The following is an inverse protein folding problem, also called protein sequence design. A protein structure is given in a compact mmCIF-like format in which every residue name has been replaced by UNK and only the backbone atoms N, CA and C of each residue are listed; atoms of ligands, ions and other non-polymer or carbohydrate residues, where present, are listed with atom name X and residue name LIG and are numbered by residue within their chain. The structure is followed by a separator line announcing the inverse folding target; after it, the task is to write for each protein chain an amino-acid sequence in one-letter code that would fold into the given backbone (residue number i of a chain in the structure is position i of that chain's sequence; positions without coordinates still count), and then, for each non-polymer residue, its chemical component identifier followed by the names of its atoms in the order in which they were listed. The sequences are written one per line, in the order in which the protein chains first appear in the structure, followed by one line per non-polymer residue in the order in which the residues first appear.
data_IF_981665485414
#
_entry.id   IF_981665485414
#
_cell.length_a   1.000
_cell.length_b   1.000
_cell.length_c   1.000
_cell.angle_alpha   90.00
_cell.angle_beta   90.00
_cell.angle_gamma   90.00
#
_symmetry.space_group_name_H-M   'P 1'
#
loop_
_entity.id
_entity.type
_entity.pdbx_description
1 polymer ?
#
# COMPACT_ATOMS: atom_id res chain seq x y z
N UNK A 1 -9.23 5.97 -14.71
CA UNK A 1 -7.50 5.67 -14.17
C UNK A 1 -6.83 6.71 -14.37
N UNK A 2 -6.01 7.25 -13.14
CA UNK A 2 -5.00 8.47 -13.50
C UNK A 2 -4.28 7.65 -13.01
N UNK A 3 -2.56 7.95 -14.21
CA UNK A 3 -1.40 7.65 -14.38
C UNK A 3 -0.91 7.89 -13.02
N UNK A 4 0.22 7.36 -12.28
CA UNK A 4 0.86 7.69 -11.17
C UNK A 4 1.91 8.55 -11.68
N UNK A 5 1.89 9.33 -10.67
CA UNK A 5 3.72 10.18 -10.74
C UNK A 5 4.71 9.52 -9.82
N UNK A 6 4.33 8.36 -9.00
CA UNK A 6 5.33 7.61 -8.31
C UNK A 6 6.08 6.32 -9.16
N UNK A 7 6.94 6.63 -9.24
CA UNK A 7 8.06 5.80 -10.25
C UNK A 7 7.69 4.50 -10.34
N UNK A 8 7.82 3.69 -9.48
CA UNK A 8 7.38 1.96 -9.04
C UNK A 8 6.29 1.93 -8.83
N UNK A 9 5.00 2.79 -9.27
CA UNK A 9 3.50 1.88 -10.01
C UNK A 9 2.87 2.71 -10.91
N UNK A 10 2.32 2.08 -11.77
CA UNK A 10 1.49 2.64 -12.97
C UNK A 10 0.28 3.53 -12.32
N UNK A 11 -0.63 3.33 -11.13
CA UNK A 11 -1.78 3.60 -11.13
C UNK A 11 -1.70 3.98 -9.18
N UNK A 12 -2.37 4.63 -9.04
CA UNK A 12 -2.70 4.64 -7.34
C UNK A 12 -4.06 4.79 -6.86
N UNK A 13 -4.63 3.78 -5.93
CA UNK A 13 -6.19 3.76 -5.43
C UNK A 13 -6.01 3.89 -3.96
N UNK A 14 -6.86 4.93 -3.44
CA UNK A 14 -7.36 5.00 -2.20
C UNK A 14 -8.43 5.24 -1.80
N UNK A 15 -8.82 4.27 -1.48
CA UNK A 15 -10.30 3.48 -0.59
C UNK A 15 -10.44 4.02 0.71
N UNK A 16 -9.18 4.58 1.07
CA UNK A 16 -9.18 5.41 2.75
C UNK A 16 -7.95 6.82 2.60
N UNK A 17 -8.39 7.94 3.05
CA UNK A 17 -7.52 9.28 3.16
C UNK A 17 -7.43 9.21 4.42
N UNK A 18 -5.89 9.87 4.65
CA UNK A 18 -5.33 10.44 5.94
C UNK A 18 -4.55 9.56 6.60
N UNK A 19 -3.92 9.95 7.65
CA UNK A 19 -3.52 9.32 8.40
C UNK A 19 -2.44 9.33 9.73
N UNK A 20 -2.44 9.06 10.91
CA UNK A 20 -1.51 9.35 11.97
C UNK A 20 -0.54 9.29 12.00
N UNK A 21 0.44 9.94 12.40
CA UNK A 21 2.27 10.01 12.41
C UNK A 21 2.46 8.54 13.60
N UNK A 22 3.08 8.09 12.62
CA UNK A 22 3.63 6.80 13.73
C UNK A 22 5.70 6.66 14.06
N UNK A 23 5.99 7.44 13.07
CA UNK A 23 7.35 7.16 13.54
C UNK A 23 8.29 8.71 12.80
N UNK A 24 9.33 8.93 13.11
CA UNK A 24 9.29 10.40 12.51
C UNK A 24 10.10 10.52 10.87
N UNK A 25 10.08 9.12 9.93
CA UNK A 25 9.69 9.54 8.36
C UNK A 25 8.36 10.14 8.03
N UNK A 26 7.17 9.94 8.98
CA UNK A 26 6.33 11.02 8.22
C UNK A 26 5.95 12.26 8.84
N UNK A 27 7.37 12.83 9.37
CA UNK A 27 7.86 14.35 9.92
C UNK A 27 7.30 15.08 8.61
N UNK A 28 7.46 14.83 7.47
CA UNK A 28 7.46 15.63 6.57
C UNK A 28 6.93 15.21 5.05
N UNK A 29 5.40 14.60 5.72
CA UNK A 29 4.22 13.91 5.05
C UNK A 29 4.10 14.80 3.73
N UNK A 30 4.14 14.20 2.63
CA UNK A 30 4.09 14.76 1.24
C UNK A 30 2.23 14.66 1.29
N UNK A 31 2.02 13.29 1.53
CA UNK A 31 0.55 13.11 1.59
C UNK A 31 -0.40 14.04 2.58
N UNK A 32 -0.16 14.35 3.60
CA UNK A 32 -0.15 15.63 4.60
C UNK A 32 -0.16 16.73 4.04
N UNK A 33 1.14 17.30 3.71
CA UNK A 33 1.26 18.50 2.88
C UNK A 33 0.51 18.63 1.74
N UNK A 34 0.00 17.41 0.60
CA UNK A 34 -0.73 17.90 0.04
C UNK A 34 -2.74 18.03 0.45
N UNK A 35 -2.99 17.03 1.69
CA UNK A 35 -4.53 17.13 1.72
C UNK A 35 -4.31 18.69 2.76
N UNK A 36 -3.88 18.73 3.31
CA UNK A 36 -4.06 20.12 4.30
C UNK A 36 -4.37 21.24 3.78
N UNK A 37 -3.69 21.72 2.47
CA UNK A 37 -4.29 22.44 1.17
C UNK A 37 -5.49 22.85 1.17
N UNK A 38 -6.15 21.86 1.09
CA UNK A 38 -7.61 21.74 0.50
C UNK A 38 -8.27 21.76 2.35
N UNK A 39 -7.92 22.01 3.25
CA UNK A 39 -8.60 21.39 4.67
C UNK A 39 -9.74 23.05 4.25
N UNK A 40 -10.88 22.96 4.73
CA UNK A 40 -12.05 23.94 5.17
C UNK A 40 -12.29 24.31 3.51
N UNK A 41 -12.07 23.68 2.58
CA UNK A 41 -12.43 23.98 1.07
C UNK A 41 -13.56 23.14 0.77
N UNK A 42 -15.06 23.40 0.37
CA UNK A 42 -15.97 23.08 0.58
C UNK A 42 -16.34 21.70 -0.40
N UNK A 43 -17.07 20.78 -0.81
CA UNK A 43 -16.68 20.07 -1.96
C UNK A 43 -15.59 19.37 -2.33
N UNK A 44 -14.41 19.78 -1.43
CA UNK A 44 -13.17 19.24 -2.18
C UNK A 44 -13.20 17.89 -1.55
N UNK A 45 -12.36 16.93 -1.88
CA UNK A 45 -12.00 15.30 -1.80
C UNK A 45 -10.93 15.17 -0.19
N UNK A 46 -10.23 16.35 -0.17
CA UNK A 46 -9.57 17.39 1.38
C UNK A 46 -9.76 18.16 2.06
N UNK A 47 -11.39 18.06 2.15
CA UNK A 47 -12.16 19.29 2.76
C UNK A 47 -11.60 18.77 4.47
N UNK A 48 -11.50 17.65 4.72
CA UNK A 48 -11.26 17.69 6.32
C UNK A 48 -9.89 17.70 6.45
N UNK A 49 -8.62 18.17 5.18
CA UNK A 49 -7.36 17.76 5.27
C UNK A 49 -6.86 16.18 5.09
N UNK A 50 -6.36 15.71 6.42
CA UNK A 50 -5.63 14.62 6.52
C UNK A 50 -6.11 13.43 7.44
N UNK A 51 -7.42 14.04 7.80
CA UNK A 51 -8.16 13.14 9.00
C UNK A 51 -8.37 11.83 8.32
N UNK A 52 -8.64 10.63 9.31
CA UNK A 52 -8.69 9.42 8.38
C UNK A 52 -9.86 9.49 7.95
N UNK A 53 -9.98 8.89 6.89
CA UNK A 53 -12.05 8.87 6.11
C UNK A 53 -12.11 7.60 5.32
N UNK A 54 -12.73 6.54 5.83
CA UNK A 54 -13.29 5.86 4.77
C UNK A 54 -13.52 6.36 3.39
N UNK A 55 -13.21 5.96 2.21
CA UNK A 55 -13.59 6.64 0.45
C UNK A 55 -14.07 5.49 -0.20
N UNK A 56 -15.61 4.81 0.73
CA UNK A 56 -16.69 3.80 0.22
C UNK A 56 -17.16 3.72 -1.54
N UNK A 57 -16.79 4.98 -2.06
CA UNK A 57 -17.43 4.79 -3.76
C UNK A 57 -16.10 4.38 -4.66
N UNK A 58 -14.72 4.48 -3.66
CA UNK A 58 -13.67 3.86 -4.61
C UNK A 58 -13.33 2.68 -4.33
N UNK A 59 -14.02 1.92 -3.59
CA UNK A 59 -14.10 0.32 -3.30
C UNK A 59 -13.97 -0.70 -4.85
N UNK A 60 -14.63 0.07 -5.44
CA UNK A 60 -15.11 -0.53 -7.18
C UNK A 60 -14.36 -0.34 -8.12
N UNK A 61 -13.14 1.26 -7.83
CA UNK A 61 -12.51 1.26 -8.88
C UNK A 61 -11.08 -0.07 -9.43
N UNK A 62 -10.67 -0.67 -8.86
CA UNK A 62 -9.77 -1.49 -9.75
C UNK A 62 -10.91 -2.80 -10.72
N UNK A 63 -11.97 -2.84 -10.03
CA UNK A 63 -12.82 -4.13 -11.11
C UNK A 63 -13.63 -2.97 -12.46
N UNK A 64 -13.17 -1.72 -12.33
CA UNK A 64 -13.91 -1.06 -13.71
C UNK A 64 -12.67 -0.82 -14.54
N UNK A 65 -11.17 -1.31 -13.80
CA UNK A 65 -10.52 -1.15 -15.16
C UNK A 65 -9.85 -2.57 -15.91
N UNK A 66 -9.76 -2.48 -16.79
CA UNK A 66 -10.26 -3.87 -17.90
C UNK A 66 -8.33 -4.25 -17.93
N UNK A 67 -7.54 -2.96 -18.00
CA UNK A 67 -5.96 -2.82 -18.67
C UNK A 67 -5.08 -3.37 -17.34
N UNK A 68 -4.37 -4.80 -17.38
CA UNK A 68 -4.10 -5.30 -15.99
C UNK A 68 -2.74 -4.26 -15.71
N UNK A 69 -2.63 -3.80 -14.49
CA UNK A 69 -1.78 -2.58 -13.73
C UNK A 69 -0.88 -2.79 -12.56
N UNK A 70 -0.07 -2.25 -12.18
CA UNK A 70 0.45 -1.67 -10.89
C UNK A 70 -0.20 -1.03 -10.22
N UNK A 71 -0.91 -1.30 -9.07
CA UNK A 71 -1.71 -0.32 -8.38
C UNK A 71 -1.00 -0.25 -7.30
N UNK A 72 -0.56 0.88 -6.66
CA UNK A 72 -0.45 1.87 -5.13
C UNK A 72 -1.30 1.95 -4.19
N UNK A 73 -1.80 1.19 -3.38
CA UNK A 73 -2.58 0.92 -2.35
C UNK A 73 -2.56 2.12 -1.41
N UNK A 74 -3.41 2.99 -0.70
CA UNK A 74 -3.31 4.18 -0.23
C UNK A 74 -1.94 4.97 -0.24
N UNK A 75 -2.11 5.41 -1.00
CA UNK A 75 -0.66 6.40 -1.05
C UNK A 75 -0.53 7.86 -0.54
N UNK A 76 -1.98 7.82 0.02
CA UNK A 76 -2.54 9.32 0.65
C UNK A 76 -3.11 8.89 2.04
N UNK A 77 -2.95 7.57 2.73
CA UNK A 77 -3.35 6.40 3.83
C UNK A 77 -2.63 5.77 4.08
N UNK A 78 -2.98 4.48 5.41
CA UNK A 78 -1.90 3.34 5.78
C UNK A 78 -3.29 2.45 5.94
N UNK A 79 -3.35 1.72 5.23
CA UNK A 79 -4.36 0.66 5.12
C UNK A 79 -4.68 -0.35 6.76
N UNK A 80 -3.62 -0.42 6.98
CA UNK A 80 -3.65 -0.83 8.34
C UNK A 80 -3.62 0.33 9.69
N UNK A 81 -4.03 2.16 9.64
CA UNK A 81 -3.89 2.59 10.54
C UNK A 81 -5.16 2.18 11.17
N UNK A 82 -5.09 2.50 13.23
CA UNK A 82 -5.43 2.08 13.86
C UNK A 82 -7.32 1.57 13.97
N UNK A 83 -7.48 3.92 12.99
CA UNK A 83 -8.82 4.09 13.61
C UNK A 83 -9.93 3.31 12.04
N UNK A 84 -9.08 2.41 10.86
CA UNK A 84 -9.44 2.00 10.21
C UNK A 84 -10.56 0.26 10.76
N UNK A 85 -11.60 0.16 10.67
CA UNK A 85 -12.24 -0.87 10.94
C UNK A 85 -11.36 -2.02 10.18
N UNK A 86 -11.51 -3.25 10.63
CA UNK A 86 -10.63 -4.24 9.92
C UNK A 86 -11.89 -4.82 9.38
N UNK A 87 -13.32 -4.76 9.47
CA UNK A 87 -14.54 -5.28 7.91
C UNK A 87 -13.88 -4.55 7.02
N UNK A 88 -13.72 -3.07 7.33
CA UNK A 88 -13.48 -2.13 6.21
C UNK A 88 -11.93 -2.95 5.59
N UNK A 89 -11.04 -3.30 6.33
CA UNK A 89 -9.56 -3.58 5.42
C UNK A 89 -10.00 -5.19 4.87
N UNK A 90 -11.00 -5.95 5.00
CA UNK A 90 -10.82 -7.45 4.42
C UNK A 90 -12.22 -6.64 3.12
N UNK A 91 -12.76 -5.88 3.40
CA UNK A 91 -13.31 -5.31 2.14
C UNK A 91 -12.60 -4.66 0.71
N UNK A 92 -11.77 -4.10 1.45
CA UNK A 92 -10.36 -3.34 0.83
C UNK A 92 -10.00 -4.64 -0.19
N UNK A 93 -9.46 -5.73 0.34
CA UNK A 93 -8.49 -6.97 0.64
C UNK A 93 -9.59 -7.51 -0.45
N UNK A 94 -11.12 -7.69 -0.32
CA UNK A 94 -11.62 -8.59 -1.30
C UNK A 94 -11.47 -8.29 -2.37
N UNK A 95 -11.37 -6.92 -2.97
CA UNK A 95 -12.14 -6.03 -4.19
C UNK A 95 -10.25 -6.61 -4.66
N UNK A 96 -9.43 -6.60 -4.48
CA UNK A 96 -8.19 -6.99 -4.87
C UNK A 96 -8.12 -8.40 -5.25
N UNK A 97 -8.71 -9.30 -4.79
CA UNK A 97 -8.73 -10.89 -4.22
C UNK A 97 -9.69 -10.81 -6.02
N UNK A 98 -11.06 -9.81 -6.13
CA UNK A 98 -11.92 -10.29 -7.14
C UNK A 98 -11.22 -8.98 -8.33
N UNK A 99 -9.97 -8.60 -8.25
CA UNK A 99 -9.41 -7.99 -9.57
C UNK A 99 -8.07 -8.96 -9.63
N UNK A 100 -7.59 -9.78 -9.92
CA UNK A 100 -6.65 -10.27 -9.91
C UNK A 100 -5.53 -10.18 -10.99
N UNK A 101 -6.12 -9.82 -12.03
CA UNK A 101 -5.28 -9.23 -13.39
C UNK A 101 -4.55 -7.87 -13.17
N UNK A 102 -4.72 -7.46 -11.68
CA UNK A 102 -3.65 -6.18 -11.53
C UNK A 102 -2.88 -6.81 -10.55
N UNK A 103 -1.66 -6.13 -10.43
CA UNK A 103 -1.03 -6.40 -9.41
C UNK A 103 -1.05 -5.32 -8.33
N UNK A 104 -1.00 -5.34 -7.09
CA UNK A 104 -1.83 -4.50 -5.76
C UNK A 104 0.17 -4.40 -5.02
N UNK A 105 0.31 -3.58 -5.30
CA UNK A 105 1.35 -2.96 -4.05
C UNK A 105 0.84 -2.13 -2.69
N UNK A 106 0.82 -3.18 -1.42
CA UNK A 106 -0.15 -2.71 -0.40
C UNK A 106 1.76 -2.22 0.48
N UNK A 107 1.77 -0.82 1.19
CA UNK A 107 3.01 -0.48 2.40
C UNK A 107 1.68 0.00 3.50
N UNK A 108 2.91 -0.45 4.37
CA UNK A 108 2.47 -0.07 5.97
C UNK A 108 4.10 0.28 6.51
N UNK A 109 3.29 1.28 7.93
CA UNK A 109 4.30 1.51 8.75
C UNK A 109 3.33 0.92 10.09
N UNK A 110 2.42 -0.22 9.79
CA UNK A 110 1.74 -0.65 11.12
C UNK A 110 1.91 -2.44 10.62
N UNK A 111 3.24 -2.44 10.69
CA UNK A 111 3.72 -3.95 10.73
C UNK A 111 3.32 -5.27 11.44
N UNK A 112 3.03 -4.84 12.59
CA UNK A 112 2.85 -5.95 13.73
C UNK A 112 1.16 -5.91 13.25
N UNK A 113 -0.17 -5.04 13.10
CA UNK A 113 -1.43 -5.04 12.52
C UNK A 113 -1.30 -6.08 11.31
N UNK A 114 -0.56 -5.79 10.30
CA UNK A 114 -0.63 -6.44 8.70
C UNK A 114 -0.19 -7.98 9.45
N UNK A 115 0.68 -7.93 10.34
CA UNK A 115 1.03 -9.65 9.91
C UNK A 115 -0.15 -10.24 10.97
N UNK A 116 -0.90 -9.58 11.99
CA UNK A 116 -1.68 -10.34 12.61
C UNK A 116 -3.13 -10.55 11.85
N UNK A 117 -2.83 -9.67 10.96
CA UNK A 117 -4.32 -10.03 10.26
C UNK A 117 -4.10 -11.23 9.09
N UNK A 118 -3.00 -10.90 8.37
CA UNK A 118 -2.33 -11.96 6.70
C UNK A 118 -1.93 -13.26 7.59
N UNK A 119 -1.91 -13.28 9.03
CA UNK A 119 -2.20 -14.80 9.68
C UNK A 119 -3.10 -15.08 10.00
N UNK A 120 -4.15 -14.38 9.91
CA UNK A 120 -5.51 -14.88 10.49
C UNK A 120 -6.54 -14.70 9.29
N UNK A 121 -7.12 -13.75 9.45
CA UNK A 121 -8.84 -13.59 8.47
C UNK A 121 -8.33 -13.15 7.31
N UNK A 122 -7.10 -12.41 7.17
CA UNK A 122 -6.77 -12.09 5.61
C UNK A 122 -5.57 -12.93 5.27
N UNK A 123 -5.88 -14.44 5.60
CA UNK A 123 -4.45 -15.37 4.99
C UNK A 123 -4.55 -15.51 3.72
N UNK A 124 -5.93 -15.73 3.00
CA UNK A 124 -6.21 -15.93 2.05
C UNK A 124 -5.22 -14.68 0.94
N UNK A 125 -5.47 -13.76 0.70
CA UNK A 125 -4.65 -12.40 0.65
C UNK A 125 -3.69 -12.68 1.03
N UNK A 126 -2.95 -12.73 1.70
CA UNK A 126 -1.43 -13.27 1.89
C UNK A 126 -0.90 -14.01 0.84
N UNK A 127 -1.57 -15.29 0.40
CA UNK A 127 -0.87 -16.05 -0.60
C UNK A 127 -1.25 -15.75 -2.09
N UNK A 128 -1.89 -14.62 -1.88
CA UNK A 128 -2.18 -14.10 -3.75
C UNK A 128 -1.03 -14.31 -4.46
N UNK A 129 -0.28 -14.00 -5.31
CA UNK A 129 0.72 -13.77 -5.73
C UNK A 129 0.63 -12.40 -6.58
N UNK A 130 -0.86 -11.67 -6.55
CA UNK A 130 -0.58 -10.45 -7.25
C UNK A 130 -0.64 -9.78 -6.23
N UNK A 131 -0.65 -9.73 -5.23
CA UNK A 131 -0.29 -8.70 -3.69
C UNK A 131 0.42 -8.78 -3.36
N UNK A 132 1.48 -7.54 -3.01
CA UNK A 132 2.42 -7.36 -2.98
C UNK A 132 2.41 -6.92 -1.30
N UNK A 133 2.89 -6.98 -0.12
CA UNK A 133 3.19 -7.35 1.10
C UNK A 133 4.22 -6.54 1.22
N UNK A 134 4.16 -5.25 2.00
CA UNK A 134 5.46 -4.03 2.28
C UNK A 134 5.77 -3.39 3.33
N UNK A 135 6.44 -2.98 3.94
CA UNK A 135 6.71 -2.25 5.04
C UNK A 135 7.82 -0.89 4.44
N UNK A 136 8.13 0.07 5.30
CA UNK A 136 8.27 1.35 5.51
C UNK A 136 9.53 0.77 6.18
N UNK A 137 10.96 1.29 5.89
CA UNK A 137 12.50 0.99 6.83
C UNK A 137 12.85 2.49 6.97
N UNK A 138 12.46 3.04 8.07
CA UNK A 138 13.20 5.03 7.59
C UNK A 138 14.32 4.93 8.39
N UNK A 139 14.44 4.58 9.58
CA UNK A 139 15.54 4.25 10.25
C UNK A 139 15.76 2.73 10.92
N UNK A 140 16.46 2.71 11.95
CA UNK A 140 17.17 1.38 12.69
C UNK A 140 16.35 1.00 13.92
N UNK A 141 15.38 2.48 14.54
CA UNK A 141 14.41 2.22 15.74
C UNK A 141 13.32 2.18 15.26
N UNK A 142 12.86 2.26 14.43
CA UNK A 142 10.79 3.03 14.04
C UNK A 142 10.84 1.61 12.94
N UNK A 143 11.78 1.51 11.82
CA UNK A 143 12.11 0.69 10.57
C UNK A 143 12.45 -0.51 10.66
N UNK A 144 13.40 -1.10 11.24
CA UNK A 144 14.01 -1.83 11.22
C UNK A 144 13.43 -3.21 11.59
N UNK A 145 12.57 -3.13 12.76
CA UNK A 145 12.19 -3.97 13.45
C UNK A 145 10.78 -4.37 12.78
N UNK A 146 10.46 -3.50 11.87
CA UNK A 146 8.94 -3.63 10.75
C UNK A 146 9.49 -5.16 10.50
N UNK A 147 10.60 -5.21 9.21
CA UNK A 147 11.19 -6.41 8.50
C UNK A 147 10.84 -7.69 9.13
N UNK A 148 10.96 -8.22 10.28
CA UNK A 148 10.78 -9.42 10.99
C UNK A 148 9.46 -9.87 11.52
N UNK A 149 8.58 -8.46 11.41
CA UNK A 149 7.01 -8.50 11.06
C UNK A 149 6.59 -9.12 9.76
N UNK A 150 7.06 -8.36 8.60
CA UNK A 150 6.77 -8.76 7.04
C UNK A 150 7.16 -9.85 7.29
N UNK A 151 8.21 -10.61 7.25
CA UNK A 151 8.82 -11.57 7.36
C UNK A 151 8.29 -13.10 7.91
N UNK A 152 7.70 -12.96 8.65
CA UNK A 152 6.53 -13.69 9.77
C UNK A 152 5.24 -13.74 9.49
N UNK A 153 5.00 -12.79 8.26
CA UNK A 153 3.95 -13.30 7.34
C UNK A 153 3.71 -13.91 6.09
N UNK A 154 2.90 -14.82 6.19
CA UNK A 154 2.34 -15.94 5.35
C UNK A 154 2.52 -15.18 3.91
N UNK A 155 3.10 -13.82 3.42
CA UNK A 155 3.08 -13.26 2.02
C UNK A 155 3.87 -14.16 1.32
N UNK A 156 3.11 -13.85 -0.31
CA UNK A 156 4.06 -14.39 -1.35
C UNK A 156 4.75 -13.43 -2.04
N UNK A 157 4.81 -11.99 -2.13
CA UNK A 157 5.45 -11.38 -2.41
C UNK A 157 5.79 -10.29 -1.13
N UNK A 158 6.82 -9.73 -0.77
CA UNK A 158 7.41 -9.25 0.62
C UNK A 158 8.20 -7.96 -0.50
N UNK A 159 7.96 -6.74 0.81
CA UNK A 159 9.18 -5.88 -0.15
C UNK A 159 9.17 -4.73 1.13
N UNK A 160 10.67 -4.07 1.11
CA UNK A 160 11.44 -3.44 1.84
C UNK A 160 10.70 -1.79 0.70
N UNK A 161 10.32 -0.71 1.33
CA UNK A 161 10.29 0.61 0.97
C UNK A 161 11.14 1.59 2.18
N UNK A 162 12.24 1.66 1.79
CA UNK A 162 13.23 2.58 2.91
C UNK A 162 12.92 4.05 1.96
N UNK A 163 11.83 4.76 2.56
CA UNK A 163 11.30 5.90 1.65
C UNK A 163 10.65 6.40 3.18
N UNK A 164 11.44 7.77 3.67
CA UNK A 164 12.46 8.34 3.44
C UNK A 164 13.68 7.70 4.15
N UNK A 165 14.65 7.17 3.71
CA UNK A 165 16.16 6.93 4.16
C UNK A 165 16.89 8.02 4.88
N UNK A 166 16.53 7.87 6.03
CA UNK A 166 16.68 8.95 7.06
C UNK A 166 18.44 8.62 7.61
N UNK A 167 19.07 7.51 7.97
CA UNK A 167 19.95 6.98 8.51
C UNK A 167 20.59 5.96 7.99
N UNK A 168 21.97 5.58 7.88
CA UNK A 168 22.38 3.97 7.77
C UNK A 168 21.05 2.43 8.41
N UNK A 169 21.06 1.93 7.61
CA UNK A 169 19.62 0.95 8.27
C UNK A 169 20.48 -0.40 8.31
N UNK A 170 21.50 -0.73 7.52
CA UNK A 170 22.77 -1.66 7.35
C UNK A 170 22.88 -2.57 8.54
N UNK A 171 23.21 -3.72 8.55
CA UNK A 171 22.68 -4.58 7.66
C UNK A 171 21.37 -4.75 7.82
N UNK A 172 20.77 -5.06 6.43
CA UNK A 172 19.48 -5.32 6.54
C UNK A 172 19.10 -7.02 6.04
N UNK A 173 18.21 -7.50 7.08
CA UNK A 173 17.81 -9.04 6.85
C UNK A 173 16.78 -9.31 5.62
N UNK A 174 17.26 -9.66 4.67
CA UNK A 174 16.61 -9.67 3.23
C UNK A 174 16.32 -11.24 3.24
N UNK A 175 16.32 -11.99 4.30
CA UNK A 175 15.93 -13.55 3.96
C UNK A 175 14.19 -13.01 3.72
N UNK A 176 13.94 -14.00 2.51
CA UNK A 176 12.38 -13.61 2.32
C UNK A 176 12.19 -12.63 1.79
N UNK A 177 12.61 -11.24 1.56
CA UNK A 177 12.29 -9.96 0.89
C UNK A 177 12.54 -10.49 -0.92
N UNK A 178 11.75 -9.90 -1.34
CA UNK A 178 11.54 -10.08 -2.70
C UNK A 178 11.81 -8.97 -3.84
N UNK A 179 11.69 -7.62 -2.77
CA UNK A 179 12.10 -6.31 -3.47
C UNK A 179 12.61 -5.09 -1.98
N UNK A 180 13.27 -4.07 -2.58
CA UNK A 180 13.56 -3.26 -1.71
C UNK A 180 14.08 -1.87 -3.04
N UNK A 181 12.91 -1.13 -2.32
CA UNK A 181 12.91 0.12 -3.02
C UNK A 181 13.31 1.01 -2.14
N UNK A 182 14.34 2.02 -2.54
CA UNK A 182 15.22 3.44 -1.93
C UNK A 182 14.94 4.44 -2.18
N UNK A 183 14.53 5.93 -1.47
CA UNK A 183 14.47 7.28 -1.63
C UNK A 183 14.51 8.22 -0.65
N UNK A 184 15.14 9.40 -0.90
CA UNK A 184 15.13 10.44 0.07
C UNK A 184 13.42 11.49 0.54
N UNK A 185 13.88 11.68 1.26
CA UNK A 185 12.99 12.31 1.84
C UNK A 185 12.63 13.93 0.35
N UNK A 186 11.41 13.81 0.56
CA UNK A 186 11.20 15.23 -0.70
C UNK A 186 9.58 16.36 0.10
N UNK A 187 10.33 17.58 -0.43
CA UNK A 187 9.29 18.30 -0.35
C UNK A 187 10.72 19.82 0.69
N UNK A 188 9.64 20.18 1.31
CA UNK A 188 10.12 21.98 2.27
C UNK A 188 10.27 21.35 3.44
N UNK A 189 11.94 20.92 3.99
CA UNK A 189 12.54 20.58 5.10
C UNK A 189 12.90 19.13 5.05
N UNK A 190 12.96 18.65 3.81
CA UNK A 190 13.55 17.54 3.56
C UNK A 190 14.77 17.33 3.96
N UNK A 191 15.21 16.03 5.12
CA UNK A 191 16.98 15.76 5.41
C UNK A 191 17.39 14.82 4.16
N UNK A 192 18.49 15.18 4.27
CA UNK A 192 19.27 14.64 3.35
C UNK A 192 19.69 13.17 3.36
N UNK A 193 19.68 12.53 2.38
CA UNK A 193 19.93 10.96 2.21
C UNK A 193 21.38 10.83 1.60
N UNK A 194 22.46 9.98 2.44
CA UNK A 194 23.80 9.73 1.77
C UNK A 194 23.88 8.91 1.21
N UNK A 195 24.97 9.24 0.10
CA UNK A 195 25.09 7.69 -1.07
C UNK A 195 25.68 6.80 -0.60
N UNK A 196 26.58 6.89 0.59
CA UNK A 196 27.20 6.17 1.25
C UNK A 196 25.72 4.69 1.48
N UNK A 197 25.00 5.23 2.55
CA UNK A 197 23.93 4.57 2.71
C UNK A 197 23.49 3.65 1.69
N UNK A 198 22.99 4.13 0.17
CA UNK A 198 22.26 3.76 -0.54
C UNK A 198 23.42 2.14 -1.63
N UNK A 199 24.44 2.61 -1.48
CA UNK A 199 25.31 1.77 -1.74
C UNK A 199 25.23 0.78 -1.04
N UNK A 200 25.40 0.81 0.16
CA UNK A 200 25.80 -0.53 0.93
C UNK A 200 24.39 -1.18 1.31
N UNK A 201 23.01 -0.47 0.55
CA UNK A 201 22.03 -1.21 0.40
C UNK A 201 21.92 -2.10 -0.62
N UNK A 202 22.50 -1.35 -1.71
CA UNK A 202 22.79 -2.06 -3.57
C UNK A 202 23.56 -3.27 -3.04
N UNK A 203 25.11 -3.16 -2.83
CA UNK A 203 25.69 -4.43 -2.58
C UNK A 203 24.99 -5.66 -1.78
N UNK A 204 24.03 -4.93 -0.60
CA UNK A 204 23.61 -6.77 0.09
C UNK A 204 22.46 -6.76 -0.93
N UNK A 205 21.87 -5.98 -1.58
CA UNK A 205 20.60 -6.41 -2.48
C UNK A 205 21.65 -7.28 -3.47
N UNK A 206 22.20 -6.58 -4.22
CA UNK A 206 23.25 -7.74 -5.14
C UNK A 206 23.70 -8.90 -4.47
N UNK A 207 24.22 -9.12 -3.21
CA UNK A 207 24.28 -10.29 -2.58
C UNK A 207 23.12 -11.24 -2.64
N UNK A 208 22.26 -10.64 -1.94
CA UNK A 208 21.27 -11.63 -1.43
C UNK A 208 20.25 -11.67 -2.95
N UNK A 209 21.01 -11.48 -3.99
CA UNK A 209 19.86 -11.66 -5.52
C UNK A 209 18.83 -11.03 -5.16
N UNK A 210 18.60 -9.87 -4.41
CA UNK A 210 16.92 -8.96 -4.15
C UNK A 210 16.66 -7.94 -5.23
N UNK A 211 15.91 -8.15 -6.20
CA UNK A 211 15.36 -6.89 -7.07
C UNK A 211 15.78 -5.55 -6.01
N UNK A 212 16.28 -4.50 -6.74
CA UNK A 212 16.89 -3.17 -6.25
C UNK A 212 15.58 -1.85 -6.82
N UNK A 213 15.43 -1.16 -6.63
CA UNK A 213 14.76 0.28 -7.53
C UNK A 213 15.29 1.27 -6.22
N UNK A 214 16.08 2.24 -6.98
CA UNK A 214 16.25 3.26 -6.73
C UNK A 214 15.19 4.66 -6.90
N UNK A 215 14.56 5.24 -6.25
CA UNK A 215 13.20 6.22 -6.64
C UNK A 215 13.60 7.55 -7.48
N UNK A 216 14.92 8.17 -6.32
CA UNK A 216 14.74 9.40 -6.27
C UNK A 216 16.16 9.77 -5.26
N UNK A 217 16.73 10.82 -5.70
CA UNK A 217 17.90 11.09 -3.93
C UNK A 217 16.72 12.08 -3.09
N UNK A 218 15.29 13.06 -3.78
CA UNK A 218 14.58 13.43 -2.48
C UNK A 218 15.21 14.99 -2.60
N UNK A 219 15.04 15.98 -1.68
CA UNK A 219 15.00 16.98 -1.20
C UNK A 219 13.78 18.40 -1.33
N UNK A 220 14.38 19.45 -1.47
CA UNK A 220 13.16 20.59 -2.08
C UNK A 220 12.75 20.47 -3.16
N UNK A 221 13.49 19.80 -4.47
CA UNK A 221 13.00 20.21 -5.78
C UNK A 221 13.53 18.23 -6.17
N UNK A 222 12.91 17.27 -6.28
CA UNK A 222 13.36 16.08 -5.99
C UNK A 222 13.66 16.01 -7.93
N UNK A 223 12.87 16.95 -8.99
CA UNK A 223 12.81 16.72 -9.95
C UNK A 223 15.15 16.95 -10.41
N UNK A 224 15.01 17.80 -9.46
CA UNK A 224 16.88 18.26 -10.08
C UNK A 224 17.59 17.61 -9.51
N UNK A 225 17.06 17.02 -8.42
CA UNK A 225 18.05 15.69 -7.77
C UNK A 225 17.93 14.31 -8.64
N UNK A 226 17.41 14.26 -9.02
CA UNK A 226 17.45 13.07 -10.09
C UNK A 226 17.38 11.63 -9.23
N UNK A 227 16.88 10.57 -10.23
CA UNK A 227 17.23 9.31 -9.75
C UNK A 227 18.53 8.45 -10.86
N UNK A 228 19.46 9.12 -10.53
CA UNK A 228 20.59 8.44 -10.90
C UNK A 228 21.96 8.16 -9.89
N UNK A 229 22.67 6.75 -9.80
CA UNK A 229 23.43 6.99 -8.84
C UNK A 229 24.43 6.56 -10.31
N UNK A 230 26.22 6.88 -9.65
CA UNK A 230 26.80 6.19 -10.86
C UNK A 230 26.58 6.56 -12.31
N UNK A 231 25.47 7.54 -12.60
CA UNK A 231 25.35 8.14 -14.30
C UNK A 231 24.15 6.73 -14.47
N UNK A 232 23.78 5.95 -13.81
CA UNK A 232 22.95 5.31 -13.81
C UNK A 232 21.48 4.48 -13.51
N UNK A 233 20.56 4.18 -13.95
CA UNK A 233 18.93 4.16 -12.95
C UNK A 233 18.75 2.61 -12.65
N UNK A 234 18.05 2.65 -11.66
CA UNK A 234 17.92 1.05 -10.82
C UNK A 234 16.72 0.89 -11.32
N UNK A 235 15.83 0.44 -11.79
CA UNK A 235 14.40 0.17 -12.19
C UNK A 235 14.05 -1.22 -12.02
N UNK A 236 14.91 -2.14 -11.57
CA UNK A 236 14.29 -3.76 -11.31
C UNK A 236 13.19 -3.81 -10.37
N UNK A 237 11.91 -4.82 -10.81
CA UNK A 237 11.25 -5.25 -9.89
C UNK A 237 10.89 -6.92 -10.20
N UNK A 238 10.12 -7.26 -9.09
CA UNK A 238 9.73 -8.70 -8.99
C UNK A 238 8.96 -8.77 -10.52
N UNK A 239 8.61 -10.30 -11.08
CA UNK A 239 8.03 -10.65 -11.85
C UNK A 239 6.27 -10.43 -11.67
N UNK A 240 5.85 -10.04 -12.15
CA UNK A 240 4.37 -9.91 -12.02
C UNK A 240 3.55 -11.46 -12.64
N UNK A 241 2.95 -11.85 -11.92
CA UNK A 241 2.03 -12.95 -12.22
C UNK A 241 1.26 -12.69 -13.53
N UNK A 242 1.18 -12.94 -14.63
CA UNK A 242 -0.14 -12.56 -15.58
C UNK A 242 -1.34 -12.85 -15.36
N UNK A 243 -2.02 -12.82 -15.52
CA UNK A 243 -3.76 -13.65 -14.73
C UNK A 243 -4.27 -12.62 -15.87
N UNK A 244 -5.31 -13.52 -16.49
CA UNK A 244 -6.29 -12.96 -17.52
C UNK A 244 -7.63 -12.40 -16.97
N UNK A 245 -7.95 -10.98 -17.60
CA UNK A 245 -8.97 -10.27 -16.77
C UNK A 245 -10.13 -11.25 -17.17
N UNK A 246 -10.98 -11.09 -15.84
CA UNK A 246 -11.95 -11.54 -15.56
C UNK A 246 -13.37 -11.48 -16.56
N UNK A 247 -13.92 -12.55 -17.30
CA UNK A 247 -14.88 -11.85 -18.55
C UNK A 247 -15.99 -10.87 -17.61
N UNK A 248 -16.95 -10.56 -18.67
CA UNK A 248 -17.93 -9.18 -18.48
C UNK A 248 -18.65 -9.65 -17.55
N UNK A 249 -19.25 -10.66 -17.59
CA UNK A 249 -20.57 -10.99 -16.61
C UNK A 249 -19.88 -11.20 -15.40
N UNK A 250 -18.70 -11.98 -14.89
CA UNK A 250 -17.73 -12.16 -13.55
C UNK A 250 -17.69 -10.40 -13.11
N UNK A 251 -16.86 -9.47 -14.15
CA UNK A 251 -16.57 -8.46 -13.40
C UNK A 251 -18.18 -7.61 -12.76
N UNK A 252 -19.36 -7.59 -13.74
CA UNK A 252 -20.64 -7.13 -13.60
C UNK A 252 -20.93 -7.57 -12.31
N UNK A 253 -20.98 -9.08 -12.21
CA UNK A 253 -21.16 -9.50 -11.07
C UNK A 253 -20.59 -8.72 -9.19
N UNK A 254 -19.39 -8.61 -9.61
CA UNK A 254 -18.21 -8.28 -8.63
C UNK A 254 -18.53 -6.86 -7.93
N UNK A 255 -19.02 -6.18 -9.65
CA UNK A 255 -19.03 -4.54 -9.22
C UNK A 255 -20.42 -4.31 -8.59
N UNK A 256 -21.42 -5.36 -9.12
CA UNK A 256 -22.78 -5.37 -8.58
C UNK A 256 -22.33 -5.46 -6.25
N UNK A 257 -22.01 -6.55 -6.00
CA UNK A 257 -21.60 -6.68 -4.73
C UNK A 257 -20.71 -5.85 -3.94
N UNK A 258 -20.15 -5.07 -4.94
CA UNK A 258 -19.22 -4.23 -4.00
C UNK A 258 -20.21 -2.36 -3.90
N UNK A 259 -20.99 -2.10 -4.72
CA UNK A 259 -22.10 -1.58 -4.48
C UNK A 259 -22.89 -1.39 -3.80
N UNK A 260 -23.38 -2.56 -3.37
CA UNK A 260 -24.19 -2.95 -1.83
C UNK A 260 -22.96 -2.90 -0.81
N UNK A 261 -22.03 -3.22 -0.77
CA UNK A 261 -21.10 -2.96 0.15
C UNK A 261 -20.54 -1.01 0.63
N UNK A 262 -20.47 -0.56 -1.12
CA UNK A 262 -20.24 0.47 -0.64
C UNK A 262 -21.46 1.78 0.03
N UNK A 263 -22.64 1.37 -0.58
CA UNK A 263 -23.21 2.12 0.39
C UNK A 263 -23.55 1.84 1.67
N UNK A 264 -23.67 0.10 2.53
CA UNK A 264 -23.27 0.27 3.56
C UNK A 264 -22.22 1.02 4.19
N UNK A 265 -21.13 1.10 3.59
CA UNK A 265 -19.75 1.94 4.52
C UNK A 265 -19.96 3.16 4.05
N UNK A 266 -20.88 4.01 3.34
CA UNK A 266 -21.59 5.22 3.62
C UNK A 266 -21.72 5.54 4.51
N UNK A 267 -22.80 4.92 4.57
CA UNK A 267 -23.82 4.77 5.88
C UNK A 267 -23.05 5.12 7.47
N UNK A 268 -22.22 3.84 7.40
CA UNK A 268 -21.10 4.06 8.56
C UNK A 268 -20.39 5.16 8.78
N UNK A 269 -19.77 5.25 7.60
CA UNK A 269 -18.53 6.61 7.64
C UNK A 269 -19.27 7.95 7.88
N UNK A 270 -20.63 7.72 7.03
CA UNK A 270 -21.76 9.22 7.95
C UNK A 270 -21.93 9.57 9.32
N UNK A 271 -22.51 8.31 9.89
CA UNK A 271 -22.28 7.96 11.62
C UNK A 271 -21.42 8.28 12.18
N UNK A 272 -20.31 8.01 11.85
CA UNK A 272 -18.88 8.26 12.46
C UNK A 272 -18.68 9.32 12.84
N UNK A 273 -19.32 10.78 11.34
CA UNK A 273 -18.78 11.98 11.38
C UNK A 273 -19.71 12.52 12.19
N UNK A 274 -21.16 11.92 12.42
CA UNK A 274 -21.90 12.49 12.72
C UNK A 274 -22.25 12.52 14.73
N UNK A 275 -20.84 11.70 15.12
CA UNK A 275 -20.96 11.28 16.55
C UNK A 275 -21.80 10.34 17.03
N UNK A 276 -22.86 9.65 15.84
CA UNK A 276 -24.04 8.97 16.42
C UNK A 276 -24.08 7.69 16.30
N UNK A 277 -22.69 7.27 15.88
CA UNK A 277 -22.28 5.62 16.04
C UNK A 277 -21.97 4.90 17.05
N UNK A 278 -22.82 3.85 16.88
CA UNK A 278 -22.46 2.89 17.99
C UNK A 278 -21.01 2.24 17.66
N UNK A 279 -20.07 1.63 18.39
CA UNK A 279 -18.69 1.15 17.93
C UNK A 279 -18.94 0.00 16.97
N UNK A 280 -18.20 -0.04 15.92
CA UNK A 280 -19.19 -1.21 14.96
C UNK A 280 -18.75 -2.74 15.37
N UNK A 281 -20.19 -2.99 15.55
CA UNK A 281 -19.95 -4.79 16.17
C UNK A 281 -19.91 -4.94 14.40
N UNK A 282 -18.82 -5.90 15.00
CA UNK A 282 -18.46 -7.11 13.51
C UNK A 282 -19.62 -7.68 13.04
N UNK A 283 -20.01 -7.20 11.70
CA UNK A 283 -21.33 -8.25 10.86
C UNK A 283 -20.99 -9.61 11.28
N UNK A 284 -22.30 -10.17 11.64
CA UNK A 284 -22.13 -12.01 12.41
C UNK A 284 -21.89 -12.50 10.79
N UNK A 285 -21.22 -13.50 10.86
CA UNK A 285 -20.48 -14.10 10.03
C UNK A 285 -21.36 -15.06 9.37
N UNK A 286 -22.23 -14.87 8.43
CA UNK A 286 -23.11 -16.04 7.35
C UNK A 286 -21.70 -16.40 6.35
N UNK A 287 -20.58 -17.00 7.00
CA UNK A 287 -20.01 -17.63 5.96
C UNK A 287 -20.81 -18.68 4.72
N UNK A 288 -21.34 -18.24 3.38
CA UNK A 288 -21.03 -19.06 2.68
C UNK A 288 -20.15 -19.18 2.00
N UNK A 289 -18.63 -20.27 1.83
CA UNK A 289 -17.77 -20.83 1.36
C UNK A 289 -18.17 -20.87 -0.34
N UNK A 290 -18.05 -20.42 -1.15
CA UNK A 290 -17.98 -20.58 -2.48
C UNK A 290 -16.72 -21.29 -2.45
N UNK A 291 -16.75 -22.62 -2.25
CA UNK A 291 -15.75 -23.87 -2.92
C UNK A 291 -15.26 -23.09 -4.43
N UNK A 292 -13.88 -22.71 -4.58
CA UNK A 292 -13.56 -22.70 -5.47
C UNK A 292 -13.00 -24.50 -6.39
N UNK A 293 -14.10 -24.84 -6.86
CA UNK A 293 -13.88 -26.07 -7.70
C UNK A 293 -12.41 -25.86 -8.47
N UNK A 294 -11.32 -26.29 -8.14
CA UNK A 294 -10.25 -27.04 -8.98
C UNK A 294 -10.57 -27.89 -10.40
N UNK A 295 -11.34 -27.67 -11.07
CA UNK A 295 -10.94 -29.18 -12.19
C UNK A 295 -9.59 -29.19 -12.42
N UNK A 296 -9.45 -30.02 -12.19
CA UNK A 296 -7.97 -30.72 -12.86
C UNK A 296 -8.06 -31.45 -13.73
N UNK A 297 -7.32 -30.87 -14.48
CA UNK A 297 -7.40 -31.51 -16.01
C UNK A 297 -5.45 -32.12 -16.21
N UNK A 298 -5.98 -33.32 -16.08
CA UNK A 298 -4.66 -34.29 -16.52
C UNK A 298 -3.40 -33.51 -17.62
#
# INVERSE_FOLDING_TARGET
MHPSTIEWTEATWNPIRGCVKVSPGCKHCYAEAFAERFRGVPGHPYEQGFDVRLVPHKLSDPLRWTRPTTIFVNSMSDLFQEDVPTAYIRTVVDVMLLAPWHTFQVLTKRAARMQALLSGELRDAARAPHIWWGVSVEDRHYGSPRIAHLQATPAQVRFLSLEPLLEDVCPLDLHGIHWVIVGGESGIGARPMQQAWVEAIIQQCETAQVPFFFKQWGGVRKHKTGRQLHGRTYDTQPSRVAIAVSDHATRQAALARMETWSVTWQTVAKEALDGTAPRPQQPSQSHNALSLAASSVA
#
